data_IF_531149464686
#
_entry.id   IF_531149464686
#
_cell.length_a   1.000
_cell.length_b   1.000
_cell.length_c   1.000
_cell.angle_alpha   90.00
_cell.angle_beta   90.00
_cell.angle_gamma   90.00
#
_symmetry.space_group_name_H-M   'P 1'
#
loop_
_entity.id
_entity.type
_entity.pdbx_description
1 polymer ?
#
# COMPACT_ATOMS: atom_id res chain seq x y z
N UNK A 1 27.22 4.85 5.10
CA UNK A 1 25.63 4.96 5.88
C UNK A 1 25.05 6.04 5.15
N UNK A 2 23.97 5.80 5.51
CA UNK A 2 22.79 7.56 4.95
C UNK A 2 22.03 8.02 6.35
N UNK A 3 20.82 6.80 6.60
CA UNK A 3 20.40 7.86 7.66
C UNK A 3 20.17 6.07 8.51
N UNK A 4 20.28 5.16 8.00
CA UNK A 4 20.53 3.99 8.74
C UNK A 4 21.75 3.49 9.45
N UNK A 5 21.84 3.05 10.99
CA UNK A 5 22.86 2.68 11.40
C UNK A 5 22.53 1.41 11.42
N UNK A 6 23.77 0.06 11.93
CA UNK A 6 23.77 -0.59 12.72
C UNK A 6 24.84 -1.10 14.07
N UNK A 7 24.78 -1.17 15.18
CA UNK A 7 25.45 -1.37 15.86
C UNK A 7 26.18 -2.24 16.29
N UNK A 8 27.25 -2.94 15.82
CA UNK A 8 27.65 -4.43 16.38
C UNK A 8 27.97 -4.44 17.70
N UNK A 9 27.49 -4.81 18.86
CA UNK A 9 27.55 -4.90 20.46
C UNK A 9 29.08 -5.35 20.64
N UNK A 10 29.80 -4.70 22.03
CA UNK A 10 30.69 -5.47 22.77
C UNK A 10 30.41 -6.94 24.17
N UNK A 11 30.86 -7.79 24.06
CA UNK A 11 30.67 -8.59 25.00
C UNK A 11 29.27 -8.62 26.31
N UNK A 12 30.34 -7.05 27.02
CA UNK A 12 29.81 -6.20 28.01
C UNK A 12 28.08 -5.95 27.33
N UNK A 13 27.85 -5.45 26.78
CA UNK A 13 26.03 -4.94 26.19
C UNK A 13 25.76 -6.01 25.91
N UNK A 14 23.95 -6.19 26.65
CA UNK A 14 23.36 -6.84 25.26
C UNK A 14 22.14 -6.54 24.94
N UNK A 15 21.76 -7.02 23.78
CA UNK A 15 20.57 -5.79 22.74
C UNK A 15 19.49 -6.26 23.94
N UNK A 16 19.04 -7.37 25.00
CA UNK A 16 18.04 -6.90 25.96
C UNK A 16 18.36 -6.05 26.67
N UNK A 17 19.72 -5.74 27.28
CA UNK A 17 19.79 -4.22 28.26
C UNK A 17 19.52 -2.87 27.46
N UNK A 18 20.17 -2.55 26.43
CA UNK A 18 19.64 -1.58 25.43
C UNK A 18 17.92 -1.61 25.33
N UNK A 19 17.12 -2.55 24.62
CA UNK A 19 15.61 -2.79 24.55
C UNK A 19 15.59 -2.46 26.00
N UNK A 20 15.65 -2.77 27.05
CA UNK A 20 15.23 -2.41 28.34
C UNK A 20 15.16 -1.11 28.75
N UNK A 21 16.17 -0.14 28.84
CA UNK A 21 16.52 1.02 28.87
C UNK A 21 15.38 1.69 27.57
N UNK A 22 15.66 1.78 26.40
CA UNK A 22 15.14 1.96 24.99
C UNK A 22 13.42 2.22 25.51
N UNK A 23 13.16 1.26 26.26
CA UNK A 23 11.28 0.90 26.13
C UNK A 23 10.95 2.12 27.49
N UNK A 24 11.63 2.22 28.32
CA UNK A 24 12.00 3.11 29.53
C UNK A 24 11.95 4.89 29.28
N UNK A 25 12.28 4.83 27.81
CA UNK A 25 13.03 6.23 27.09
C UNK A 25 11.79 6.34 26.00
N UNK A 26 10.75 5.37 25.90
CA UNK A 26 9.35 5.56 25.03
C UNK A 26 10.42 5.35 23.66
N UNK A 27 11.24 4.82 23.37
CA UNK A 27 11.96 4.73 21.97
C UNK A 27 12.24 3.14 21.54
N UNK A 28 11.63 2.91 20.23
CA UNK A 28 11.94 1.68 19.47
C UNK A 28 13.21 1.63 18.74
N UNK A 29 13.69 0.41 19.19
CA UNK A 29 14.63 -0.02 18.15
C UNK A 29 14.95 -1.14 17.42
N UNK A 30 15.74 -1.41 16.47
CA UNK A 30 15.82 -2.32 15.72
C UNK A 30 16.10 -3.86 16.40
N UNK A 31 16.31 -4.64 16.46
CA UNK A 31 16.83 -6.07 17.14
C UNK A 31 16.90 -7.28 16.14
N UNK A 32 18.30 -7.60 16.15
CA UNK A 32 18.58 -8.38 15.11
C UNK A 32 18.63 -9.31 15.85
N UNK A 33 18.68 -11.00 14.92
CA UNK A 33 18.73 -12.32 15.64
C UNK A 33 20.28 -12.53 16.73
N UNK A 34 20.85 -12.16 15.84
CA UNK A 34 21.95 -12.13 15.83
C UNK A 34 22.80 -11.17 17.02
N UNK A 35 22.16 -10.56 17.77
CA UNK A 35 22.16 -9.59 18.89
C UNK A 35 22.48 -7.69 18.40
N UNK A 36 22.72 -7.89 17.42
CA UNK A 36 22.84 -5.99 17.13
C UNK A 36 21.83 -5.28 16.92
N UNK A 37 21.92 -4.15 17.07
CA UNK A 37 20.82 -3.07 17.44
C UNK A 37 20.79 -2.20 16.05
N UNK A 38 20.13 -1.78 15.83
CA UNK A 38 19.33 -0.50 14.57
C UNK A 38 19.03 0.13 14.64
N UNK A 39 19.33 1.42 14.15
CA UNK A 39 18.21 2.52 14.22
C UNK A 39 18.09 3.23 13.08
N UNK A 40 17.25 3.68 12.56
CA UNK A 40 17.31 4.66 11.55
C UNK A 40 16.75 6.31 11.71
N UNK A 41 17.20 7.08 11.48
CA UNK A 41 17.00 9.00 11.58
C UNK A 41 16.43 8.97 10.74
N UNK A 42 15.37 10.42 10.62
CA UNK A 42 14.92 11.28 9.64
C UNK A 42 14.89 12.64 9.81
N UNK A 43 14.00 13.42 9.24
CA UNK A 43 14.18 14.97 9.30
C UNK A 43 13.20 15.03 10.41
N UNK A 44 12.57 14.17 11.43
CA UNK A 44 11.89 14.72 12.40
C UNK A 44 12.90 14.66 13.73
N UNK A 45 14.47 13.58 13.37
CA UNK A 45 15.26 13.47 14.34
C UNK A 45 16.44 14.90 15.05
N UNK A 46 15.73 15.45 16.22
CA UNK A 46 16.68 16.53 16.42
C UNK A 46 17.78 16.18 17.71
N UNK A 47 18.17 17.47 18.18
CA UNK A 47 19.42 17.25 19.13
C UNK A 47 18.58 16.55 20.29
N UNK A 48 17.47 16.61 20.89
CA UNK A 48 16.90 16.16 21.63
C UNK A 48 16.72 14.87 21.84
N UNK A 49 16.13 14.22 20.29
CA UNK A 49 16.20 12.89 19.88
C UNK A 49 17.49 11.83 19.83
N UNK A 50 18.10 12.93 19.19
CA UNK A 50 19.45 12.13 19.23
C UNK A 50 20.49 12.18 20.69
N UNK A 51 20.06 13.20 21.71
CA UNK A 51 20.78 13.11 23.06
C UNK A 51 19.93 11.68 24.00
N UNK A 52 18.76 11.56 23.69
CA UNK A 52 17.82 10.43 24.01
C UNK A 52 19.02 9.36 23.58
N UNK A 53 19.00 8.85 22.24
CA UNK A 53 19.98 7.16 22.04
C UNK A 53 20.90 7.81 22.41
N UNK A 54 21.90 8.92 22.91
CA UNK A 54 23.04 8.44 23.11
C UNK A 54 23.09 8.06 24.40
N UNK A 55 21.96 8.68 25.14
CA UNK A 55 21.65 8.11 26.48
C UNK A 55 21.46 6.52 26.54
N UNK A 56 20.87 6.12 25.70
CA UNK A 56 20.11 4.43 26.06
C UNK A 56 21.86 3.56 25.60
N UNK A 57 22.77 4.25 24.93
CA UNK A 57 23.36 3.21 24.67
C UNK A 57 24.59 3.46 25.80
N UNK A 58 24.53 4.87 26.51
CA UNK A 58 25.96 5.51 27.02
C UNK A 58 25.18 4.51 28.74
N UNK A 59 24.06 4.48 28.64
CA UNK A 59 23.64 3.55 30.37
C UNK A 59 23.82 1.93 30.06
N UNK A 60 23.29 1.80 28.82
CA UNK A 60 23.86 0.03 28.41
C UNK A 60 25.17 0.11 28.86
N UNK A 61 26.12 0.45 27.99
CA UNK A 61 27.65 0.63 28.64
C UNK A 61 27.70 0.91 29.80
N UNK A 62 27.40 1.41 30.65
CA UNK A 62 28.02 1.49 32.01
C UNK A 62 28.72 2.74 31.97
N UNK A 63 28.69 4.18 31.14
CA UNK A 63 29.39 5.15 30.86
C UNK A 63 28.69 5.88 30.94
N UNK A 64 29.58 7.47 31.46
CA UNK A 64 28.74 8.57 31.68
C UNK A 64 28.79 9.00 29.84
N UNK A 65 26.85 9.81 30.09
CA UNK A 65 26.47 10.64 28.81
C UNK A 65 27.04 11.88 28.57
N UNK A 66 27.92 12.30 27.66
CA UNK A 66 27.68 13.11 27.18
C UNK A 66 26.96 13.98 26.81
N UNK A 67 26.08 15.44 26.86
CA UNK A 67 24.85 15.81 26.03
C UNK A 67 26.03 16.59 24.70
N UNK A 68 25.39 16.55 23.30
CA UNK A 68 25.50 17.20 22.75
C UNK A 68 25.04 18.49 22.51
N UNK A 69 24.68 19.31 22.21
CA UNK A 69 24.06 20.66 22.15
C UNK A 69 24.18 21.61 20.89
N UNK A 70 24.45 20.90 19.81
CA UNK A 70 24.59 20.93 18.14
C UNK A 70 24.68 20.13 17.44
N UNK A 71 24.04 19.78 16.24
CA UNK A 71 24.48 18.75 15.59
C UNK A 71 25.37 19.07 14.21
N UNK A 72 26.31 19.17 13.80
CA UNK A 72 27.50 19.69 13.09
C UNK A 72 26.88 19.63 11.60
N UNK A 73 27.04 20.01 10.79
CA UNK A 73 26.71 20.47 9.50
C UNK A 73 27.55 18.78 8.54
N UNK A 74 26.51 18.23 8.16
CA UNK A 74 26.87 16.70 7.13
C UNK A 74 27.72 17.36 6.21
N UNK A 75 29.29 16.55 6.53
CA UNK A 75 30.44 16.68 5.65
C UNK A 75 30.33 15.28 4.63
N UNK A 76 29.52 15.03 4.34
CA UNK A 76 29.33 13.33 3.32
C UNK A 76 28.75 13.62 1.86
N UNK A 77 28.64 14.64 1.67
CA UNK A 77 28.59 14.72 0.46
C UNK A 77 29.37 15.49 0.21
N UNK A 78 30.31 15.15 -1.05
CA UNK A 78 31.08 15.98 -1.55
C UNK A 78 31.25 17.44 -2.21
N UNK A 79 32.14 17.91 -2.12
CA UNK A 79 31.37 18.98 -3.07
C UNK A 79 31.42 19.22 -4.49
N UNK A 80 31.96 18.22 -4.89
CA UNK A 80 31.30 17.94 -6.66
C UNK A 80 30.01 17.54 -6.95
N UNK A 81 29.61 16.63 -5.63
CA UNK A 81 28.02 16.33 -5.61
C UNK A 81 27.32 17.14 -5.18
N UNK A 82 27.66 18.25 -4.80
CA UNK A 82 26.64 19.58 -4.14
C UNK A 82 26.19 20.25 -5.17
N UNK A 83 24.23 20.74 -5.27
CA UNK A 83 23.74 21.20 -6.20
C UNK A 83 24.41 22.61 -6.23
N UNK A 84 24.65 23.11 -7.52
CA UNK A 84 25.21 24.73 -8.00
C UNK A 84 24.33 25.55 -8.61
N UNK A 85 22.95 24.72 -8.65
CA UNK A 85 22.02 25.44 -10.00
C UNK A 85 21.19 25.62 -8.79
N UNK A 86 20.47 26.96 -8.99
CA UNK A 86 19.35 26.84 -8.16
C UNK A 86 18.11 26.18 -8.33
N UNK A 87 17.22 26.03 -7.78
CA UNK A 87 16.07 25.15 -7.99
C UNK A 87 14.57 25.45 -7.22
N UNK A 88 13.33 24.96 -7.82
CA UNK A 88 12.18 25.95 -7.47
C UNK A 88 12.34 27.34 -7.91
N UNK A 89 12.59 27.89 -8.60
CA UNK A 89 12.88 28.71 -8.98
C UNK A 89 11.47 29.51 -9.69
N UNK A 90 10.29 29.11 -10.15
CA UNK A 90 9.35 29.47 -10.61
C UNK A 90 8.12 30.07 -9.35
N UNK A 91 7.99 31.13 -9.33
CA UNK A 91 7.31 31.96 -8.66
C UNK A 91 6.15 31.41 -7.69
N UNK A 92 5.81 30.10 -7.90
CA UNK A 92 4.58 29.37 -7.15
C UNK A 92 5.11 29.10 -5.59
N UNK A 93 6.54 28.72 -5.56
CA UNK A 93 7.24 28.28 -4.67
C UNK A 93 7.58 29.27 -3.25
N UNK A 94 7.46 30.79 -4.00
CA UNK A 94 7.61 31.57 -3.19
C UNK A 94 6.83 32.69 -3.11
N UNK A 95 5.19 32.42 -3.71
CA UNK A 95 4.09 33.27 -3.80
C UNK A 95 3.50 33.31 -2.64
N UNK A 96 2.99 31.84 -2.28
CA UNK A 96 1.31 31.29 -1.54
C UNK A 96 2.09 30.76 -0.16
N UNK A 97 2.36 31.84 0.51
CA UNK A 97 2.74 31.80 2.03
C UNK A 97 1.94 31.32 3.11
N UNK A 98 0.76 32.07 2.82
CA UNK A 98 -0.44 32.29 4.08
C UNK A 98 -1.11 31.27 3.51
N UNK A 99 -2.46 30.33 4.95
CA UNK A 99 -3.60 29.60 4.30
C UNK A 99 -4.20 29.87 3.33
N UNK A 100 -4.83 31.34 3.58
CA UNK A 100 -5.96 31.93 2.64
C UNK A 100 -5.43 31.57 1.16
N UNK A 101 -4.07 32.17 0.94
CA UNK A 101 -3.48 32.41 -0.44
C UNK A 101 -3.55 31.18 -0.98
N UNK A 102 -3.43 30.12 -0.29
CA UNK A 102 -3.31 28.67 -0.98
C UNK A 102 -4.38 28.00 -1.14
N UNK A 103 -5.34 27.81 -0.20
CA UNK A 103 -6.47 27.93 0.05
C UNK A 103 -7.55 28.20 -1.68
N UNK A 104 -6.83 29.53 -2.02
CA UNK A 104 -7.16 30.68 -3.15
C UNK A 104 -6.89 30.25 -4.42
N UNK A 105 -4.98 29.59 -4.13
CA UNK A 105 -4.58 29.24 -5.73
C UNK A 105 -4.84 27.69 -5.59
N UNK A 106 -5.65 27.12 -4.68
CA UNK A 106 -5.86 25.37 -4.99
C UNK A 106 -7.27 25.38 -5.71
N UNK A 107 -8.28 26.27 -5.23
CA UNK A 107 -9.46 26.42 -5.92
C UNK A 107 -9.30 26.76 -7.42
N UNK A 108 -8.38 28.12 -7.95
CA UNK A 108 -7.93 28.52 -9.12
C UNK A 108 -7.84 27.46 -9.97
N UNK A 109 -6.32 26.67 -9.76
CA UNK A 109 -6.28 25.33 -10.33
C UNK A 109 -7.56 24.09 -10.46
N UNK A 110 -8.07 23.97 -9.60
CA UNK A 110 -9.43 23.33 -9.48
C UNK A 110 -10.60 23.85 -10.73
N UNK A 111 -10.40 24.91 -10.73
CA UNK A 111 -11.81 25.72 -11.55
C UNK A 111 -11.10 25.78 -12.80
N UNK A 112 -9.73 24.88 -12.93
CA UNK A 112 -9.11 24.86 -14.60
C UNK A 112 -9.47 23.79 -15.32
N UNK A 113 -10.17 22.86 -14.59
CA UNK A 113 -10.57 21.50 -15.16
C UNK A 113 -11.56 20.90 -14.30
N UNK A 114 -12.51 19.55 -14.39
CA UNK A 114 -13.26 19.17 -14.04
C UNK A 114 -13.17 18.66 -12.53
N UNK A 115 -13.92 19.23 -11.51
CA UNK A 115 -13.40 19.10 -10.28
C UNK A 115 -14.29 17.63 -9.50
N UNK A 116 -13.88 16.77 -8.63
CA UNK A 116 -15.03 16.01 -8.16
C UNK A 116 -16.06 16.10 -7.69
N UNK A 117 -16.50 17.61 -7.12
CA UNK A 117 -17.31 18.25 -6.67
C UNK A 117 -18.75 18.36 -7.74
N UNK A 118 -17.80 18.85 -8.85
CA UNK A 118 -18.95 19.39 -10.29
C UNK A 118 -18.68 18.23 -11.15
N UNK A 119 -18.53 17.38 -10.83
CA UNK A 119 -18.46 15.87 -11.81
C UNK A 119 -19.02 14.39 -11.39
N UNK A 120 -20.01 14.05 -12.62
CA UNK A 120 -19.89 12.58 -12.17
C UNK A 120 -18.83 11.61 -12.48
N UNK A 121 -18.79 10.39 -11.73
CA UNK A 121 -17.44 9.81 -11.75
C UNK A 121 -17.16 9.28 -12.95
N UNK A 122 -16.31 10.11 -13.23
CA UNK A 122 -15.37 9.68 -14.83
C UNK A 122 -14.28 8.21 -14.34
N UNK A 123 -14.26 7.27 -14.51
CA UNK A 123 -12.81 6.11 -14.72
C UNK A 123 -11.96 6.96 -15.01
N UNK A 124 -10.60 6.44 -14.33
CA UNK A 124 -9.29 6.76 -14.93
C UNK A 124 -8.47 7.67 -13.67
N UNK A 125 -9.62 8.08 -12.49
CA UNK A 125 -8.92 8.21 -11.68
C UNK A 125 -8.47 7.55 -10.30
N UNK A 126 -8.43 6.54 -10.43
CA UNK A 126 -8.96 5.69 -9.52
C UNK A 126 -9.96 5.75 -8.57
N UNK A 127 -10.64 6.36 -9.02
CA UNK A 127 -12.25 6.53 -8.48
C UNK A 127 -12.42 7.19 -7.41
N UNK A 128 -11.63 7.83 -6.77
CA UNK A 128 -11.24 8.72 -5.74
C UNK A 128 -13.01 9.52 -5.58
N UNK A 129 -13.35 8.92 -4.62
CA UNK A 129 -14.69 9.59 -3.90
C UNK A 129 -14.81 10.31 -3.03
N UNK A 130 -15.49 11.70 -2.74
CA UNK A 130 -15.97 12.69 -1.91
C UNK A 130 -16.36 11.87 -0.70
N UNK A 131 -15.21 12.37 0.54
CA UNK A 131 -15.59 11.98 1.77
C UNK A 131 -16.05 12.59 2.60
N UNK A 132 -17.02 12.45 3.53
CA UNK A 132 -17.13 13.55 4.37
C UNK A 132 -16.17 14.39 4.88
N UNK A 133 -15.96 15.17 5.34
CA UNK A 133 -14.98 16.51 6.43
C UNK A 133 -14.87 15.43 7.81
N UNK A 134 -15.99 14.85 8.44
CA UNK A 134 -16.24 13.69 9.32
C UNK A 134 -15.60 12.72 8.76
N UNK A 135 -15.27 12.08 8.77
CA UNK A 135 -15.25 10.90 8.03
C UNK A 135 -13.51 11.02 8.42
N UNK A 136 -12.76 12.31 7.92
CA UNK A 136 -11.18 12.24 7.89
C UNK A 136 -11.07 12.99 9.12
N UNK A 137 -11.38 13.31 9.76
CA UNK A 137 -11.01 13.68 11.17
C UNK A 137 -10.14 12.77 11.98
N UNK A 138 -10.44 11.72 12.26
CA UNK A 138 -9.99 10.37 13.44
C UNK A 138 -8.64 10.52 12.53
N UNK A 139 -8.39 11.01 11.06
CA UNK A 139 -6.98 10.79 10.54
C UNK A 139 -6.12 11.57 11.09
N UNK A 140 -6.20 12.72 11.85
CA UNK A 140 -5.59 14.04 12.35
C UNK A 140 -5.60 13.45 13.97
N UNK A 141 -5.99 12.30 14.39
CA UNK A 141 -5.96 12.25 15.67
C UNK A 141 -4.51 11.42 15.85
N UNK A 142 -3.48 12.15 16.86
CA UNK A 142 -1.93 11.61 16.73
C UNK A 142 -1.63 10.53 17.41
N UNK A 143 -2.69 10.00 18.16
CA UNK A 143 -2.83 8.01 18.38
C UNK A 143 -2.97 7.51 17.29
N UNK A 144 -3.18 7.52 15.99
CA UNK A 144 -3.65 6.96 14.93
C UNK A 144 -1.98 7.84 14.08
N UNK A 145 -2.17 8.60 13.90
CA UNK A 145 -1.46 9.64 12.87
C UNK A 145 -0.09 9.04 12.95
N UNK A 146 0.63 9.30 14.49
CA UNK A 146 2.17 8.96 14.86
C UNK A 146 2.56 7.50 14.77
N UNK A 147 1.40 6.40 14.57
CA UNK A 147 2.18 5.22 14.60
C UNK A 147 2.93 4.91 13.50
N UNK A 148 3.88 4.48 13.91
CA UNK A 148 5.15 3.58 12.82
C UNK A 148 4.37 2.29 12.63
N UNK A 149 4.09 1.61 11.11
CA UNK A 149 4.02 0.41 10.37
C UNK A 149 4.25 -0.77 11.53
N UNK A 150 5.63 -0.25 11.76
CA UNK A 150 6.57 -1.55 11.96
C UNK A 150 6.45 -1.69 13.89
N UNK A 151 6.05 -0.95 14.27
CA UNK A 151 5.31 -0.81 15.76
C UNK A 151 5.21 -2.32 16.28
N UNK A 152 6.20 -2.23 17.71
CA UNK A 152 5.95 -3.84 18.24
C UNK A 152 4.24 -4.08 18.67
N UNK A 153 3.79 -5.17 18.02
CA UNK A 153 2.14 -5.75 18.22
C UNK A 153 1.58 -5.29 19.71
N UNK A 154 2.26 -5.49 21.10
CA UNK A 154 1.74 -4.64 21.78
C UNK A 154 1.99 -3.66 22.31
N UNK A 155 2.00 -2.57 21.19
CA UNK A 155 2.07 -0.97 20.97
C UNK A 155 1.06 -0.93 20.59
N UNK A 156 0.31 -1.99 19.58
CA UNK A 156 -0.65 -1.76 18.55
C UNK A 156 -1.48 -2.28 18.69
N UNK A 157 -2.58 -2.43 19.73
CA UNK A 157 -3.90 -3.35 20.21
C UNK A 157 -5.28 -2.68 19.64
N UNK A 158 -4.84 -1.39 19.45
CA UNK A 158 -6.68 -0.73 18.95
C UNK A 158 -6.21 -0.60 17.25
N UNK A 159 -5.27 -0.55 16.98
CA UNK A 159 -5.67 -0.94 15.16
C UNK A 159 -5.39 -2.49 15.28
N UNK A 160 -5.02 -3.18 15.88
CA UNK A 160 -5.17 -4.56 15.93
C UNK A 160 -6.75 -4.49 15.74
N UNK A 161 -7.41 -4.55 16.74
CA UNK A 161 -8.75 -4.56 17.40
C UNK A 161 -9.30 -3.80 16.28
N UNK A 162 -9.31 -2.77 15.21
CA UNK A 162 -9.98 -2.08 14.67
C UNK A 162 -9.91 -3.01 13.58
N UNK A 163 -7.98 -3.73 13.02
CA UNK A 163 -8.33 -4.00 11.67
C UNK A 163 -9.15 -5.13 11.55
N UNK A 164 -9.15 -5.93 12.85
CA UNK A 164 -10.14 -7.67 12.99
C UNK A 164 -11.48 -7.34 12.69
N UNK A 165 -12.08 -6.21 13.51
CA UNK A 165 -13.38 -5.73 13.48
C UNK A 165 -13.90 -5.23 11.94
N UNK A 166 -13.03 -4.38 11.04
CA UNK A 166 -13.83 -4.59 9.79
C UNK A 166 -13.26 -5.40 8.91
N UNK A 167 -12.31 -6.47 9.44
CA UNK A 167 -12.10 -7.55 8.35
C UNK A 167 -13.39 -8.81 8.61
N UNK A 168 -13.78 -8.90 10.08
CA UNK A 168 -15.24 -9.24 10.31
C UNK A 168 -16.52 -8.76 9.70
N UNK A 169 -16.69 -7.37 9.54
CA UNK A 169 -17.73 -7.23 9.36
C UNK A 169 -17.42 -7.22 7.58
N UNK A 170 -16.67 -7.25 6.69
CA UNK A 170 -16.68 -7.18 5.54
C UNK A 170 -16.62 -8.90 5.29
N UNK A 171 -16.10 -9.75 6.11
CA UNK A 171 -16.71 -10.85 5.95
C UNK A 171 -18.46 -11.64 5.67
N UNK A 172 -18.72 -11.03 6.93
CA UNK A 172 -20.63 -11.02 6.84
C UNK A 172 -20.83 -10.21 5.53
N UNK A 173 -20.39 -9.16 5.09
CA UNK A 173 -20.86 -8.00 4.14
C UNK A 173 -21.11 -9.01 2.78
N UNK A 174 -19.98 -9.47 2.72
CA UNK A 174 -19.56 -10.37 1.15
C UNK A 174 -19.91 -11.60 0.97
N UNK A 175 -19.88 -12.47 2.22
CA UNK A 175 -20.26 -13.46 2.14
C UNK A 175 -18.35 -14.81 2.50
N UNK A 176 -17.35 -13.78 2.24
CA UNK A 176 -16.52 -14.59 2.04
C UNK A 176 -15.63 -14.88 3.23
N UNK A 177 -14.89 -16.05 3.31
CA UNK A 177 -14.45 -16.46 4.19
C UNK A 177 -13.36 -15.69 4.65
N UNK A 178 -12.49 -15.43 4.34
CA UNK A 178 -11.28 -14.29 4.88
C UNK A 178 -11.31 -13.25 3.78
N UNK A 179 -10.61 -12.25 4.36
CA UNK A 179 -10.44 -10.43 3.70
C UNK A 179 -8.93 -10.22 4.45
N UNK A 180 -8.39 -9.53 3.55
CA UNK A 180 -7.14 -9.03 3.36
C UNK A 180 -7.05 -7.44 3.40
N UNK A 181 -6.43 -6.26 4.38
CA UNK A 181 -6.63 -5.28 4.12
C UNK A 181 -4.99 -5.08 3.85
N UNK A 182 -4.04 -5.81 3.20
CA UNK A 182 -2.51 -5.46 3.58
C UNK A 182 -2.76 -4.55 2.25
N UNK A 183 -3.41 -5.11 0.94
CA UNK A 183 -2.99 -4.07 -0.80
C UNK A 183 -3.31 -2.71 -0.54
N UNK A 184 -2.70 -2.10 -0.81
CA UNK A 184 -2.92 -0.29 -0.43
C UNK A 184 -2.88 0.23 -1.78
N UNK A 185 -3.63 -0.48 -2.76
CA UNK A 185 -3.62 0.48 -3.57
C UNK A 185 -4.70 -0.65 -4.53
N UNK A 186 -5.58 -0.14 -5.46
CA UNK A 186 -6.77 -1.29 -6.87
C UNK A 186 -5.63 -2.60 -7.03
N UNK A 187 -4.61 -1.90 -7.40
CA UNK A 187 -3.58 -2.66 -8.26
C UNK A 187 -3.11 -3.87 -7.50
N UNK A 188 -2.82 -3.33 -6.37
CA UNK A 188 -2.13 -4.23 -5.30
C UNK A 188 -3.35 -5.42 -4.79
N UNK A 189 -4.75 -4.91 -5.32
CA UNK A 189 -5.36 -5.63 -4.19
C UNK A 189 -5.85 -6.61 -5.36
N UNK A 190 -6.07 -6.26 -7.27
CA UNK A 190 -5.80 -7.24 -8.11
C UNK A 190 -4.72 -8.41 -7.93
N UNK A 191 -3.21 -7.88 -7.70
CA UNK A 191 -2.45 -8.67 -7.92
C UNK A 191 -2.74 -9.88 -6.99
N UNK A 192 -3.01 -9.71 -5.51
CA UNK A 192 -2.93 -10.11 -4.17
C UNK A 192 -3.87 -11.41 -4.95
N UNK A 193 -5.20 -10.91 -5.29
CA UNK A 193 -6.47 -11.65 -5.66
C UNK A 193 -5.83 -13.16 -6.11
N UNK A 194 -5.00 -12.45 -7.83
CA UNK A 194 -4.53 -13.26 -8.44
C UNK A 194 -3.56 -14.15 -7.96
N UNK A 195 -2.44 -13.77 -7.10
CA UNK A 195 -1.51 -14.53 -6.48
C UNK A 195 -2.00 -15.43 -5.83
N UNK A 196 -2.99 -15.15 -4.80
CA UNK A 196 -4.04 -16.03 -4.03
C UNK A 196 -4.58 -17.03 -4.93
N UNK A 197 -5.06 -17.05 -6.07
CA UNK A 197 -5.75 -18.26 -7.21
C UNK A 197 -4.32 -18.99 -7.42
N UNK A 198 -3.48 -18.45 -8.00
CA UNK A 198 -2.06 -19.12 -7.88
C UNK A 198 -1.97 -19.99 -6.85
N UNK A 199 -1.89 -19.39 -5.87
CA UNK A 199 -1.32 -20.26 -4.66
C UNK A 199 -2.20 -21.44 -4.40
N UNK A 200 -3.70 -20.94 -4.75
CA UNK A 200 -4.67 -21.98 -4.60
C UNK A 200 -4.41 -23.06 -6.09
N UNK A 201 -4.50 -23.08 -7.07
CA UNK A 201 -4.66 -24.30 -8.04
C UNK A 201 -2.89 -24.96 -7.92
N UNK A 202 -2.10 -24.35 -7.40
CA UNK A 202 -0.98 -24.93 -7.34
C UNK A 202 -1.04 -26.46 -5.86
N UNK A 203 -1.57 -25.53 -4.88
CA UNK A 203 -1.92 -26.37 -3.71
C UNK A 203 -2.81 -27.67 -3.86
N UNK A 204 -4.19 -27.25 -5.02
CA UNK A 204 -4.54 -28.57 -4.85
C UNK A 204 -3.93 -29.33 -6.76
N UNK A 205 -2.38 -29.28 -7.06
CA UNK A 205 -1.51 -30.02 -8.14
C UNK A 205 -2.43 -29.40 -9.65
N UNK A 206 -2.73 -28.47 -9.57
CA UNK A 206 -3.14 -27.74 -10.71
C UNK A 206 -2.20 -26.53 -11.47
N UNK A 207 -1.16 -26.11 -10.54
CA UNK A 207 -0.13 -25.15 -11.43
C UNK A 207 -0.15 -25.01 -12.72
N UNK A 208 -0.26 -25.81 -13.36
CA UNK A 208 -0.30 -25.86 -14.99
C UNK A 208 -1.06 -24.98 -15.39
N UNK A 209 -2.26 -24.68 -14.67
CA UNK A 209 -3.43 -23.31 -15.18
C UNK A 209 -2.92 -21.85 -15.24
N UNK A 210 -2.78 -21.58 -16.28
CA UNK A 210 -1.81 -20.28 -16.45
C UNK A 210 -2.27 -19.08 -17.17
N UNK A 211 -3.92 -19.26 -17.75
CA UNK A 211 -4.34 -18.28 -18.53
C UNK A 211 -5.59 -17.70 -17.69
N UNK A 212 -5.70 -16.50 -17.79
CA UNK A 212 -7.04 -15.80 -17.31
C UNK A 212 -7.88 -14.75 -18.91
N UNK A 213 -8.82 -15.14 -18.18
CA UNK A 213 -9.74 -14.60 -19.48
C UNK A 213 -10.35 -13.02 -18.99
N UNK A 214 -10.21 -12.48 -19.75
CA UNK A 214 -10.46 -10.73 -19.46
C UNK A 214 -11.17 -10.17 -20.37
N UNK A 215 -12.64 -9.43 -20.20
CA UNK A 215 -13.36 -8.78 -21.21
C UNK A 215 -12.93 -7.57 -22.09
N UNK A 216 -12.66 -7.29 -23.15
CA UNK A 216 -12.13 -6.36 -23.55
C UNK A 216 -12.80 -5.10 -23.16
N UNK A 217 -14.07 -5.31 -22.33
CA UNK A 217 -13.80 -3.99 -21.78
C UNK A 217 -13.37 -3.44 -20.35
N UNK A 218 -12.18 -4.00 -19.66
CA UNK A 218 -11.49 -4.30 -18.60
C UNK A 218 -10.51 -3.21 -18.37
N UNK A 219 -10.25 -2.55 -17.45
CA UNK A 219 -9.41 -1.55 -17.52
C UNK A 219 -7.81 -2.02 -17.68
N UNK A 220 -7.09 -1.36 -18.10
CA UNK A 220 -5.71 -1.89 -18.53
C UNK A 220 -4.94 -2.66 -17.33
N UNK A 221 -5.07 -2.03 -16.08
CA UNK A 221 -4.83 -2.87 -14.98
C UNK A 221 -4.65 -4.29 -14.57
N UNK A 222 -6.05 -4.73 -15.13
CA UNK A 222 -6.32 -6.15 -15.11
C UNK A 222 -5.43 -6.87 -15.99
N UNK A 223 -5.25 -6.56 -17.46
CA UNK A 223 -4.21 -7.68 -17.92
C UNK A 223 -2.49 -7.37 -17.31
N UNK A 224 -2.34 -6.26 -17.12
CA UNK A 224 -0.89 -5.62 -16.29
C UNK A 224 -0.83 -6.73 -15.11
N UNK A 225 -1.75 -6.73 -14.31
CA UNK A 225 -1.81 -7.26 -12.97
C UNK A 225 -1.76 -8.81 -13.09
N UNK A 226 -2.30 -9.52 -13.98
CA UNK A 226 -2.03 -10.73 -14.39
C UNK A 226 -0.91 -11.27 -15.09
N UNK A 227 -0.34 -10.22 -15.70
CA UNK A 227 0.80 -10.55 -16.29
C UNK A 227 1.88 -10.92 -15.36
N UNK A 228 1.91 -9.60 -14.39
CA UNK A 228 2.68 -9.54 -13.03
C UNK A 228 2.54 -10.47 -12.28
N UNK A 229 1.43 -11.20 -12.17
CA UNK A 229 1.29 -12.54 -10.91
C UNK A 229 1.57 -14.04 -11.61
N UNK A 230 2.41 -13.58 -12.58
CA UNK A 230 2.77 -14.89 -14.06
C UNK A 230 1.62 -15.47 -14.80
N UNK A 231 0.61 -15.21 -15.10
CA UNK A 231 -0.45 -15.42 -15.90
C UNK A 231 -0.46 -14.73 -17.43
N UNK A 232 -1.00 -15.62 -18.24
CA UNK A 232 -1.13 -15.46 -19.66
C UNK A 232 -2.69 -14.95 -19.82
N UNK A 233 -2.35 -13.92 -20.91
CA UNK A 233 -3.93 -12.86 -21.16
C UNK A 233 -4.87 -13.50 -22.18
N UNK A 234 -5.91 -14.14 -22.11
CA UNK A 234 -6.76 -14.27 -23.12
C UNK A 234 -8.06 -13.08 -23.17
N UNK A 235 -8.06 -12.30 -24.03
CA UNK A 235 -9.12 -11.24 -24.52
C UNK A 235 -10.59 -11.80 -24.33
N UNK A 236 -11.47 -11.76 -23.98
CA UNK A 236 -12.62 -12.05 -24.21
C UNK A 236 -13.27 -10.60 -25.12
N UNK A 237 -14.45 -11.09 -25.96
CA UNK A 237 -15.21 -9.71 -26.79
C UNK A 237 -16.59 -9.30 -25.97
N UNK A 238 -16.57 -8.15 -26.00
CA UNK A 238 -17.94 -7.73 -25.60
C UNK A 238 -18.47 -7.33 -26.55
N UNK A 239 -20.50 -7.51 -26.20
CA UNK A 239 -21.53 -7.45 -27.26
C UNK A 239 -21.32 -5.74 -27.76
N UNK A 240 -22.61 -5.15 -28.45
CA UNK A 240 -23.01 -4.25 -29.12
C UNK A 240 -23.44 -2.97 -27.81
N UNK A 241 -23.49 -3.65 -27.03
CA UNK A 241 -24.33 -3.07 -25.75
C UNK A 241 -23.19 -3.23 -24.66
N UNK A 242 -22.33 -3.34 -25.08
CA UNK A 242 -20.69 -3.43 -23.63
C UNK A 242 -20.60 -4.48 -23.03
N UNK A 243 -21.87 -5.80 -22.66
CA UNK A 243 -21.54 -6.27 -22.18
C UNK A 243 -20.87 -7.65 -22.65
N UNK A 244 -20.14 -8.60 -21.90
CA UNK A 244 -19.58 -9.70 -21.98
C UNK A 244 -20.20 -10.74 -23.09
N UNK A 245 -19.87 -11.14 -24.45
CA UNK A 245 -20.14 -11.69 -25.11
C UNK A 245 -20.27 -12.83 -25.05
N UNK A 246 -20.96 -13.30 -24.84
CA UNK A 246 -21.25 -14.66 -24.04
C UNK A 246 -21.02 -15.80 -24.88
N UNK A 247 -21.39 -16.14 -26.11
CA UNK A 247 -20.88 -16.67 -27.38
C UNK A 247 -18.94 -16.78 -27.46
N UNK A 248 -18.94 -15.67 -27.18
CA UNK A 248 -17.45 -15.85 -27.46
C UNK A 248 -16.36 -16.57 -26.22
N UNK A 249 -17.36 -16.07 -24.99
CA UNK A 249 -16.78 -16.16 -23.60
C UNK A 249 -16.85 -18.09 -23.30
N UNK A 250 -18.00 -18.41 -24.16
CA UNK A 250 -18.04 -20.04 -23.77
C UNK A 250 -17.00 -20.49 -24.88
N UNK A 251 -16.79 -20.10 -25.83
CA UNK A 251 -15.41 -20.59 -26.91
C UNK A 251 -14.83 -20.75 -26.39
N UNK A 252 -13.95 -19.53 -25.87
CA UNK A 252 -13.11 -19.36 -25.22
C UNK A 252 -12.69 -20.19 -23.78
N UNK A 253 -13.77 -20.31 -23.11
CA UNK A 253 -13.20 -20.98 -21.91
C UNK A 253 -13.18 -22.50 -21.65
N UNK A 254 -14.09 -22.76 -23.40
CA UNK A 254 -14.02 -24.21 -23.61
C UNK A 254 -11.97 -24.47 -24.29
N UNK A 255 -12.22 -23.44 -25.22
CA UNK A 255 -10.67 -23.85 -25.73
C UNK A 255 -9.64 -23.92 -25.04
N UNK A 256 -9.62 -23.16 -23.63
CA UNK A 256 -8.60 -22.74 -23.08
C UNK A 256 -8.95 -23.61 -21.46
N UNK A 257 -9.89 -24.72 -21.67
CA UNK A 257 -10.42 -25.75 -19.93
C UNK A 257 -9.53 -26.04 -19.67
N UNK A 258 -8.53 -26.50 -19.77
CA UNK A 258 -7.48 -27.12 -19.18
C UNK A 258 -6.47 -26.09 -19.00
N UNK A 259 -5.98 -24.95 -19.45
CA UNK A 259 -5.25 -24.40 -18.92
C UNK A 259 -5.79 -22.95 -18.06
N UNK A 260 -7.04 -22.92 -18.18
CA UNK A 260 -7.54 -21.79 -17.51
C UNK A 260 -7.61 -21.88 -15.94
N UNK A 261 -7.24 -20.79 -15.18
CA UNK A 261 -6.98 -20.06 -14.17
C UNK A 261 -7.95 -19.31 -13.66
N UNK A 262 -8.73 -18.87 -14.32
CA UNK A 262 -9.54 -17.43 -14.02
C UNK A 262 -10.38 -16.71 -14.96
N UNK A 263 -11.28 -15.71 -14.78
CA UNK A 263 -12.13 -15.29 -15.19
C UNK A 263 -11.60 -14.30 -14.27
N UNK A 264 -10.89 -12.70 -14.96
CA UNK A 264 -11.20 -11.58 -14.47
C UNK A 264 -11.65 -10.43 -14.94
N UNK A 265 -12.87 -10.13 -13.69
CA UNK A 265 -14.29 -9.73 -14.34
C UNK A 265 -14.74 -8.20 -13.39
N UNK A 266 -14.77 -6.65 -13.99
CA UNK A 266 -15.61 -5.51 -13.15
C UNK A 266 -16.40 -5.85 -13.13
N UNK A 267 -16.93 -5.87 -12.20
CA UNK A 267 -18.89 -5.28 -11.91
C UNK A 267 -19.13 -4.06 -11.08
N UNK A 268 -19.46 -2.96 -11.57
CA UNK A 268 -19.98 -2.81 -12.96
C UNK A 268 -18.39 -2.97 -13.66
N UNK A 269 -19.03 -2.94 -15.04
CA UNK A 269 -17.78 -2.98 -16.11
C UNK A 269 -16.95 -1.24 -16.13
N UNK A 270 -16.18 -0.89 -17.24
CA UNK A 270 -15.66 0.17 -17.06
C UNK A 270 -16.68 1.12 -18.01
N UNK A 271 -17.92 0.53 -19.12
CA UNK A 271 -19.05 0.95 -19.47
C UNK A 271 -19.81 1.86 -18.32
N UNK A 272 -20.13 1.33 -17.47
CA UNK A 272 -21.27 1.79 -16.49
C UNK A 272 -21.96 0.19 -16.33
N UNK A 273 -21.81 -0.88 -16.96
CA UNK A 273 -22.75 -1.62 -17.02
C UNK A 273 -22.89 -2.92 -16.03
N UNK A 274 -23.84 -3.55 -16.01
CA UNK A 274 -23.65 -4.21 -14.82
C UNK A 274 -24.09 -5.52 -15.40
N UNK A 275 -23.50 -6.52 -15.76
CA UNK A 275 -23.48 -7.88 -16.61
C UNK A 275 -24.78 -8.21 -15.96
N UNK A 276 -26.01 -8.53 -16.84
CA UNK A 276 -26.53 -8.99 -16.96
C UNK A 276 -26.98 -10.82 -16.46
N UNK A 277 -26.05 -11.16 -17.75
CA UNK A 277 -25.39 -12.67 -17.18
C UNK A 277 -24.26 -13.33 -16.04
N UNK A 278 -24.06 -12.25 -15.08
CA UNK A 278 -22.87 -12.53 -14.26
C UNK A 278 -22.88 -13.94 -13.64
N UNK A 279 -24.48 -14.72 -13.58
CA UNK A 279 -24.20 -15.55 -12.73
C UNK A 279 -24.00 -16.81 -13.59
N UNK A 280 -24.51 -16.48 -15.13
CA UNK A 280 -23.90 -18.01 -15.64
C UNK A 280 -22.45 -17.22 -16.31
N UNK A 281 -21.92 -16.39 -16.29
CA UNK A 281 -20.44 -16.26 -16.94
C UNK A 281 -19.42 -16.92 -15.50
N UNK A 282 -20.00 -16.84 -14.14
CA UNK A 282 -19.53 -17.33 -13.17
C UNK A 282 -19.50 -18.77 -13.30
N UNK A 283 -20.91 -19.33 -13.33
CA UNK A 283 -20.94 -20.97 -13.34
C UNK A 283 -19.90 -21.77 -14.84
N UNK A 284 -20.03 -20.70 -15.88
CA UNK A 284 -19.22 -21.03 -17.13
C UNK A 284 -18.01 -21.62 -16.51
N UNK A 285 -17.29 -20.27 -15.79
CA UNK A 285 -15.72 -20.22 -15.35
C UNK A 285 -15.51 -21.33 -14.42
N UNK A 286 -16.85 -21.77 -13.61
CA UNK A 286 -16.09 -22.37 -12.21
C UNK A 286 -16.50 -24.02 -12.90
N UNK A 287 -17.30 -24.29 -13.91
CA UNK A 287 -17.39 -25.07 -14.32
C UNK A 287 -16.01 -26.05 -15.21
N UNK A 288 -15.17 -25.06 -16.11
CA UNK A 288 -13.64 -25.50 -16.41
C UNK A 288 -12.93 -25.82 -15.32
N UNK A 289 -13.41 -25.61 -13.94
CA UNK A 289 -12.37 -25.76 -12.66
C UNK A 289 -11.70 -24.27 -12.53
N UNK A 290 -11.87 -22.98 -13.11
CA UNK A 290 -11.38 -21.95 -12.76
C UNK A 290 -12.19 -21.26 -12.05
N UNK A 291 -11.24 -20.37 -11.71
CA UNK A 291 -11.80 -19.30 -10.71
C UNK A 291 -12.48 -17.66 -11.47
N UNK A 292 -12.86 -17.11 -10.32
CA UNK A 292 -13.26 -15.52 -10.86
C UNK A 292 -13.21 -14.54 -9.93
N UNK A 293 -12.20 -13.45 -10.31
CA UNK A 293 -12.01 -12.25 -9.61
C UNK A 293 -12.63 -11.03 -10.38
#
# INVERSE_FOLDING_TARGET
YFDTLRFILPDSVSAQQIRTIALSKEVNLRYFDNGDVGLSIDETTDVAAANILLSIFAIAAGKDFQKVDDIPEATIISEELKRQTPYLTHEVFSKYHTETEMMRYIKRLDRKDISLAQSMISLGSCTMKLNAAAEMLPLSCAEFMCMHPLVPEDQAAGYRELIHNLSEELKVITGFAGVSLQPNSGAAGEYAGLRTIRAYLESIGQGHRNKVLIPASAHGTNPASAIQAGFTTVTCACDEHGNVDMDDLRAKAEENKDDLAALMITYPSTHGIFETEIVEICQIIHACGAQVY
#
